data_IF_211291080167
#
_entry.id   IF_211291080167
#
_cell.length_a   1.000
_cell.length_b   1.000
_cell.length_c   1.000
_cell.angle_alpha   90.00
_cell.angle_beta   90.00
_cell.angle_gamma   90.00
#
_symmetry.space_group_name_H-M   'P 1'
#
loop_
_entity.id
_entity.type
_entity.pdbx_description
1 polymer ?
#
# COMPACT_ATOMS: atom_id res chain seq x y z
N UNK A 1 5.75 27.06 6.03
CA UNK A 1 6.11 26.67 4.89
C UNK A 1 6.20 25.11 5.03
N UNK A 2 5.47 24.10 4.44
CA UNK A 2 4.72 23.66 3.17
C UNK A 2 4.12 22.34 3.09
N UNK A 3 2.85 22.02 3.77
CA UNK A 3 2.26 20.56 3.19
C UNK A 3 2.68 19.89 2.28
N UNK A 4 3.04 20.99 1.17
CA UNK A 4 3.51 20.21 -0.62
C UNK A 4 4.27 19.39 -0.22
N UNK A 5 5.47 18.78 1.14
CA UNK A 5 6.63 17.80 0.96
C UNK A 5 5.74 16.22 1.27
N UNK A 6 4.65 16.88 2.10
CA UNK A 6 4.13 15.23 2.56
C UNK A 6 3.62 14.44 1.44
N UNK A 7 3.26 15.21 0.48
CA UNK A 7 2.01 14.66 -0.60
C UNK A 7 3.17 13.79 -1.69
N UNK A 8 4.54 14.23 -1.67
CA UNK A 8 5.49 13.45 -2.67
C UNK A 8 5.88 12.39 -2.30
N UNK A 9 5.58 12.00 -0.98
CA UNK A 9 6.76 10.87 0.06
C UNK A 9 5.30 9.75 0.05
N UNK A 10 4.17 10.06 -0.47
CA UNK A 10 2.95 9.20 -0.19
C UNK A 10 3.13 8.59 -1.72
N UNK A 11 3.51 9.07 -2.65
CA UNK A 11 3.28 8.65 -4.27
C UNK A 11 4.32 7.08 -4.32
N UNK A 12 5.58 7.28 -3.87
CA UNK A 12 6.52 6.28 -3.53
C UNK A 12 6.12 4.97 -2.90
N UNK A 13 5.49 5.76 -1.89
CA UNK A 13 5.05 4.25 -0.41
C UNK A 13 4.67 3.60 -0.99
N UNK A 14 5.39 2.22 -0.45
CA UNK A 14 5.25 0.65 -0.82
C UNK A 14 4.14 0.80 -0.03
N UNK A 15 3.25 -0.45 0.03
CA UNK A 15 2.26 -1.01 0.30
C UNK A 15 1.92 -1.93 -0.04
N UNK A 16 1.45 -3.10 1.01
CA UNK A 16 0.87 -4.43 0.76
C UNK A 16 -0.43 -4.48 0.28
N UNK A 17 -0.90 -4.90 -0.78
CA UNK A 17 -1.98 -5.05 -1.28
C UNK A 17 -2.77 -6.64 -0.75
N UNK A 18 -3.38 -7.05 -0.36
CA UNK A 18 -4.22 -8.14 -0.13
C UNK A 18 -5.15 -8.25 -0.91
N UNK A 19 -5.61 -8.96 -1.82
CA UNK A 19 -6.98 -8.39 -2.52
C UNK A 19 -7.21 -9.98 -3.01
N UNK A 20 -9.24 -10.09 -3.01
CA UNK A 20 -9.45 -11.37 -3.30
C UNK A 20 -10.15 -11.17 -4.98
N UNK A 21 -9.30 -11.75 -5.67
CA UNK A 21 -9.57 -11.63 -7.66
C UNK A 21 -10.29 -13.58 -7.31
N UNK A 22 -11.54 -13.57 -7.65
CA UNK A 22 -12.70 -14.61 -7.73
C UNK A 22 -12.61 -15.45 -6.27
N UNK A 23 -12.11 -16.22 -6.40
CA UNK A 23 -11.92 -16.62 -5.17
C UNK A 23 -10.70 -17.16 -4.67
N UNK A 24 -9.51 -16.66 -5.12
CA UNK A 24 -8.29 -16.66 -4.98
C UNK A 24 -7.13 -14.87 -4.02
N UNK A 25 -6.96 -15.63 -2.95
CA UNK A 25 -6.26 -14.22 -2.56
C UNK A 25 -4.97 -14.00 -2.97
N UNK A 26 -4.81 -12.94 -3.75
CA UNK A 26 -3.76 -12.55 -4.14
C UNK A 26 -2.66 -11.52 -3.00
N UNK A 27 -1.52 -11.84 -2.37
CA UNK A 27 -0.88 -10.61 -1.44
C UNK A 27 0.24 -10.29 -2.88
N UNK A 28 0.46 -9.15 -2.53
CA UNK A 28 1.26 -8.17 -3.52
C UNK A 28 1.67 -7.14 -2.81
N UNK A 29 3.21 -6.88 -2.97
CA UNK A 29 4.14 -5.65 -2.05
C UNK A 29 4.51 -4.61 -3.59
N UNK A 30 3.69 -3.69 -3.81
CA UNK A 30 3.88 -2.78 -4.67
C UNK A 30 3.80 -1.39 -3.92
N UNK A 31 3.71 -0.31 -5.20
CA UNK A 31 3.54 0.93 -4.91
C UNK A 31 2.38 1.29 -4.70
N UNK A 32 1.98 2.16 -3.78
CA UNK A 32 -0.16 2.75 -3.12
C UNK A 32 -0.33 3.25 -4.56
N UNK A 33 0.43 3.41 -6.14
CA UNK A 33 0.08 4.02 -7.48
C UNK A 33 -0.44 2.84 -7.94
N UNK A 34 0.39 1.64 -8.00
CA UNK A 34 0.25 0.67 -8.45
C UNK A 34 -0.95 -0.15 -7.90
N UNK A 35 -0.98 -0.15 -6.42
CA UNK A 35 -1.82 -1.22 -5.83
C UNK A 35 -3.48 -0.36 -6.28
N UNK A 36 -3.40 0.65 -6.19
CA UNK A 36 -4.96 1.52 -7.02
C UNK A 36 -5.34 1.04 -8.49
N UNK A 37 -4.01 0.91 -8.79
CA UNK A 37 -4.17 0.43 -10.19
C UNK A 37 -4.80 -1.26 -10.28
N UNK A 38 -4.40 -1.81 -9.90
CA UNK A 38 -4.64 -3.32 -9.46
C UNK A 38 -6.41 -3.20 -8.78
N UNK A 39 -6.20 -2.03 -7.81
CA UNK A 39 -7.87 -2.32 -7.16
C UNK A 39 -8.88 -1.96 -8.23
N UNK A 40 -8.68 -0.94 -9.20
CA UNK A 40 -9.63 -0.68 -10.36
C UNK A 40 -9.99 -1.60 -11.34
N UNK A 41 -8.82 -2.44 -11.39
CA UNK A 41 -8.50 -2.79 -12.92
C UNK A 41 -8.82 -4.20 -12.89
N UNK A 42 -8.86 -4.97 -11.66
CA UNK A 42 -8.99 -6.09 -10.74
C UNK A 42 -10.46 -6.50 -10.92
N UNK A 43 -11.20 -7.55 -11.10
CA UNK A 43 -12.27 -8.29 -10.65
C UNK A 43 -12.40 -8.44 -9.58
N UNK A 44 -12.32 -7.94 -8.27
CA UNK A 44 -12.03 -8.37 -7.17
C UNK A 44 -13.44 -8.17 -6.02
N UNK A 45 -13.54 -8.98 -5.20
CA UNK A 45 -14.56 -9.01 -4.47
C UNK A 45 -13.98 -8.57 -2.57
N UNK A 46 -13.15 -8.15 -2.69
CA UNK A 46 -12.42 -7.46 -1.21
C UNK A 46 -11.14 -6.80 -1.73
N UNK A 47 -10.49 -5.75 -0.89
CA UNK A 47 -8.99 -5.57 -0.92
C UNK A 47 -8.03 -5.68 0.59
N UNK A 48 -8.00 -5.34 1.15
CA UNK A 48 -7.04 -4.71 2.28
C UNK A 48 -5.46 -4.00 1.78
N UNK A 49 -4.98 -2.69 2.11
CA UNK A 49 -4.47 -2.37 2.36
C UNK A 49 -2.81 -1.72 3.33
N UNK A 50 -2.03 -2.54 3.39
CA UNK A 50 -0.96 -2.20 4.43
C UNK A 50 -0.14 -0.83 3.91
N UNK A 51 0.18 0.30 4.72
CA UNK A 51 1.38 0.73 4.26
C UNK A 51 2.33 0.34 5.37
N UNK A 52 3.50 0.58 4.36
CA UNK A 52 5.11 -0.22 4.68
C UNK A 52 5.75 1.70 4.61
N UNK A 53 5.01 1.91 6.54
CA UNK A 53 5.55 3.18 6.95
C UNK A 53 7.76 2.78 6.87
N UNK A 54 8.26 3.68 6.27
CA UNK A 54 9.47 3.67 6.15
C UNK A 54 10.29 4.27 7.53
N UNK A 55 8.93 4.52 8.42
CA UNK A 55 9.27 4.50 9.89
C UNK A 55 9.29 4.03 10.86
N UNK A 56 10.10 3.04 10.53
CA UNK A 56 9.99 1.73 12.54
C UNK A 56 11.76 2.36 12.84
N UNK A 57 11.84 3.35 12.82
CA UNK A 57 13.24 4.08 14.08
C UNK A 57 13.11 3.66 15.48
N UNK A 58 11.81 2.81 16.12
CA UNK A 58 11.74 2.66 17.36
C UNK A 58 11.38 1.06 18.11
N UNK A 59 11.32 0.23 16.72
CA UNK A 59 11.65 -1.19 17.55
C UNK A 59 13.06 -1.41 17.58
N UNK A 60 13.17 -0.55 18.43
CA UNK A 60 14.15 -1.12 19.55
C UNK A 60 13.82 -0.84 21.07
N UNK A 61 13.38 -2.32 21.95
CA UNK A 61 13.06 -2.06 23.82
C UNK A 61 11.75 -1.95 24.25
N UNK A 62 11.15 -3.40 24.19
CA UNK A 62 11.11 -3.24 25.84
C UNK A 62 11.16 -4.59 26.17
#
# INVERSE_FOLDING_TARGET
MTERKRQTKRRHQKVVLDILVGNDWRHQTLTLKAAQHCIDHWPHRGYTLTYLDDRDPDSTSN
#
